data_IF_598049539014
#
_entry.id   IF_598049539014
#
_cell.length_a   1.000
_cell.length_b   1.000
_cell.length_c   1.000
_cell.angle_alpha   90.00
_cell.angle_beta   90.00
_cell.angle_gamma   90.00
#
_symmetry.space_group_name_H-M   'P 1'
#
loop_
_entity.id
_entity.type
_entity.pdbx_description
1 polymer ?
#
# COMPACT_ATOMS: atom_id res chain seq x y z
N UNK A 1 16.40 -10.32 -16.20
CA UNK A 1 17.32 -10.83 -15.24
C UNK A 1 17.04 -10.05 -13.54
N UNK A 2 15.77 -9.70 -13.42
CA UNK A 2 15.59 -9.15 -12.18
C UNK A 2 14.12 -10.25 -11.30
N UNK A 3 14.04 -11.04 -11.58
CA UNK A 3 12.69 -11.32 -11.04
C UNK A 3 12.67 -12.06 -9.65
N UNK A 4 13.69 -11.87 -9.04
CA UNK A 4 14.25 -12.04 -7.43
C UNK A 4 12.68 -12.15 -6.83
N UNK A 5 12.36 -12.76 -6.09
CA UNK A 5 11.21 -13.14 -4.62
C UNK A 5 11.11 -11.70 -3.87
N UNK A 6 12.60 -11.21 -3.58
CA UNK A 6 13.04 -10.26 -2.80
C UNK A 6 12.55 -8.93 -3.29
N UNK A 7 12.47 -8.45 -4.84
CA UNK A 7 12.16 -7.84 -5.75
C UNK A 7 10.85 -7.11 -5.43
N UNK A 8 9.56 -8.34 -5.50
CA UNK A 8 8.25 -8.69 -5.23
C UNK A 8 7.77 -8.26 -3.64
N UNK A 9 8.66 -8.51 -2.56
CA UNK A 9 8.41 -7.82 -1.32
C UNK A 9 8.97 -6.45 -1.26
N UNK A 10 9.89 -5.93 -1.87
CA UNK A 10 10.04 -4.40 -1.99
C UNK A 10 8.82 -3.86 -2.58
N UNK A 11 8.91 -3.78 -3.84
CA UNK A 11 7.42 -3.54 -4.17
C UNK A 11 6.22 -3.40 -3.64
N UNK A 12 6.03 -4.72 -2.71
CA UNK A 12 4.68 -4.60 -1.21
C UNK A 12 5.08 -3.14 -0.84
N UNK A 13 6.16 -3.36 0.13
CA UNK A 13 6.55 -2.35 1.01
C UNK A 13 6.25 -1.04 0.12
N UNK A 14 6.60 -0.49 -1.05
CA UNK A 14 6.79 0.53 -1.46
C UNK A 14 5.08 0.68 -2.20
N UNK A 15 4.66 -0.12 -2.30
CA UNK A 15 3.04 0.31 -3.03
C UNK A 15 2.30 0.43 -1.79
N UNK A 16 2.40 -0.32 0.00
CA UNK A 16 1.80 0.29 1.10
C UNK A 16 2.77 1.63 1.31
N UNK A 17 3.90 2.21 1.50
CA UNK A 17 3.89 3.64 1.61
C UNK A 17 3.25 4.81 1.01
N UNK A 18 3.13 4.37 -0.93
CA UNK A 18 2.48 4.65 -1.58
C UNK A 18 1.00 5.16 -0.60
N UNK A 19 0.27 3.81 -0.53
CA UNK A 19 -1.36 4.43 -0.45
C UNK A 19 -1.17 4.99 0.96
N UNK A 20 -0.26 4.94 2.31
CA UNK A 20 -0.15 5.69 3.30
C UNK A 20 0.20 7.24 2.99
N UNK A 21 1.12 7.80 2.34
CA UNK A 21 1.84 8.78 1.99
C UNK A 21 1.05 9.74 1.26
N UNK A 22 0.50 8.94 0.25
CA UNK A 22 -1.08 9.51 -0.86
C UNK A 22 -1.66 9.91 -0.40
N UNK A 23 -2.38 9.43 0.63
CA UNK A 23 -3.49 9.31 1.61
C UNK A 23 -3.43 10.75 2.36
N UNK A 24 -2.39 10.60 3.14
CA UNK A 24 -1.83 11.27 4.35
C UNK A 24 -2.28 13.10 3.25
N UNK A 25 -1.04 13.29 2.28
CA UNK A 25 -1.04 14.05 1.59
C UNK A 25 -2.56 14.65 1.00
N UNK A 26 -3.31 14.28 0.57
CA UNK A 26 -4.31 14.44 -0.21
C UNK A 26 -5.40 15.09 0.69
N UNK A 27 -5.83 14.14 2.17
CA UNK A 27 -6.06 14.69 3.32
C UNK A 27 -5.85 15.78 3.86
N UNK A 28 -4.53 16.40 3.97
CA UNK A 28 -3.83 17.62 4.27
C UNK A 28 -4.57 19.01 3.58
N UNK A 29 -4.22 18.38 2.07
CA UNK A 29 -4.55 19.18 0.75
C UNK A 29 -6.38 19.46 1.20
N UNK A 30 -6.60 18.43 1.40
CA UNK A 30 -8.39 18.82 1.38
C UNK A 30 -8.79 19.77 2.70
N UNK A 31 -8.15 19.36 4.04
CA UNK A 31 -8.18 19.67 5.28
C UNK A 31 -7.71 21.41 5.32
N UNK A 32 -6.66 21.57 4.41
CA UNK A 32 -6.20 22.50 4.32
C UNK A 32 -7.65 24.10 3.20
N UNK A 33 -8.02 23.34 2.26
CA UNK A 33 -8.54 23.76 1.60
C UNK A 33 -10.18 23.84 2.42
N UNK A 34 -10.63 23.01 3.27
CA UNK A 34 -12.12 23.49 4.11
C UNK A 34 -11.80 23.76 5.32
N UNK A 35 -10.95 24.08 5.92
CA UNK A 35 -10.34 24.60 7.05
C UNK A 35 -11.22 23.06 8.39
N UNK A 36 -10.98 22.20 7.63
CA UNK A 36 -11.36 21.19 8.69
C UNK A 36 -9.48 20.37 9.06
N UNK A 37 -9.11 21.13 9.69
CA UNK A 37 -7.28 20.38 9.77
C UNK A 37 -7.54 19.75 11.90
N UNK A 38 -7.59 18.50 12.01
CA UNK A 38 -6.57 17.72 11.32
C UNK A 38 -8.01 15.86 10.72
N UNK A 39 -9.07 16.87 10.42
CA UNK A 39 -10.34 15.29 10.06
C UNK A 39 -9.67 14.66 8.88
N UNK A 40 -9.87 15.39 7.73
CA UNK A 40 -9.74 14.67 6.38
C UNK A 40 -8.13 13.64 6.68
N UNK A 41 -7.00 14.62 6.86
CA UNK A 41 -6.05 14.29 6.75
C UNK A 41 -6.07 12.55 7.60
N UNK A 42 -6.62 12.67 8.97
CA UNK A 42 -6.96 11.38 9.42
C UNK A 42 -7.44 10.53 8.72
N UNK A 43 -8.94 11.24 8.20
CA UNK A 43 -9.36 10.12 7.87
C UNK A 43 -8.79 9.21 6.55
N UNK A 44 -8.39 9.85 5.56
CA UNK A 44 -7.43 9.43 4.57
C UNK A 44 -6.28 8.18 4.57
N UNK A 45 -5.40 9.16 5.55
CA UNK A 45 -4.28 8.44 6.23
C UNK A 45 -5.05 6.87 6.45
N UNK A 46 -5.89 6.62 7.53
CA UNK A 46 -6.92 5.23 8.20
C UNK A 46 -7.12 4.67 6.29
N UNK A 47 -7.49 5.32 5.92
CA UNK A 47 -8.05 4.68 4.28
C UNK A 47 -6.75 4.14 3.67
N UNK A 48 -6.09 5.13 3.75
CA UNK A 48 -4.43 4.80 3.11
C UNK A 48 -3.89 3.54 4.07
N UNK A 49 -3.83 3.56 4.73
CA UNK A 49 -3.45 2.64 5.29
C UNK A 49 -4.20 1.09 5.11
N UNK A 50 -5.64 1.21 5.42
CA UNK A 50 -6.56 -0.03 5.03
C UNK A 50 -6.63 -0.60 3.99
N UNK A 51 -6.34 0.28 2.60
CA UNK A 51 -6.26 -0.17 1.07
C UNK A 51 -4.67 -0.63 1.03
N UNK A 52 -3.70 0.33 1.47
CA UNK A 52 -1.96 -0.42 1.41
C UNK A 52 -1.77 -1.68 2.00
N UNK A 53 -2.81 -2.05 3.15
CA UNK A 53 -2.24 -3.06 3.83
C UNK A 53 -3.27 -4.09 3.13
N UNK A 54 -4.35 -4.42 3.10
CA UNK A 54 -5.30 -4.94 1.71
C UNK A 54 -4.23 -5.63 0.63
N UNK A 55 -4.25 -4.18 -0.17
CA UNK A 55 -2.65 -4.45 -1.50
C UNK A 55 -1.95 -5.40 -1.07
N UNK A 56 -1.43 -5.15 0.33
CA UNK A 56 0.17 -5.73 0.31
C UNK A 56 -0.32 -7.30 0.78
N UNK A 57 -1.24 -7.64 1.59
CA UNK A 57 -2.08 -8.76 1.97
C UNK A 57 -2.23 -9.55 0.35
N UNK A 58 -2.80 -9.48 -0.58
CA UNK A 58 -3.23 -9.85 -1.61
C UNK A 58 -1.49 -10.31 -2.37
N UNK A 59 -1.07 -9.43 -2.67
CA UNK A 59 0.10 -9.16 -3.47
C UNK A 59 1.27 -10.38 -2.81
N UNK A 60 1.06 -10.01 -1.53
CA UNK A 60 1.81 -11.47 -0.80
C UNK A 60 1.60 -12.38 -0.96
N UNK A 61 -0.07 -13.04 -1.23
CA UNK A 61 -0.30 -14.32 -1.49
C UNK A 61 -0.09 -14.52 -2.99
N UNK A 62 -0.44 -13.79 -3.53
CA UNK A 62 0.14 -13.97 -5.06
C UNK A 62 1.62 -14.21 -5.16
N UNK A 63 2.40 -13.74 -4.94
CA UNK A 63 3.63 -14.32 -4.78
C UNK A 63 3.72 -15.29 -3.97
N UNK A 64 3.37 -15.77 -2.75
CA UNK A 64 3.22 -17.01 -2.28
C UNK A 64 2.90 -17.81 -3.32
N UNK A 65 1.64 -17.93 -3.77
CA UNK A 65 1.25 -18.84 -4.57
C UNK A 65 2.23 -19.07 -6.17
N UNK A 66 2.56 -18.05 -6.33
CA UNK A 66 3.75 -18.34 -7.75
C UNK A 66 4.64 -19.25 -7.18
N UNK A 67 5.46 -18.91 -5.81
CA UNK A 67 6.18 -19.81 -5.27
C UNK A 67 6.04 -21.18 -4.95
N UNK A 68 4.80 -21.35 -4.47
CA UNK A 68 4.03 -22.89 -4.56
C UNK A 68 4.18 -23.70 -5.68
N UNK A 69 3.62 -22.86 -7.00
CA UNK A 69 3.41 -23.33 -7.94
C UNK A 69 4.21 -23.73 -8.76
N UNK A 70 5.37 -22.73 -8.60
CA UNK A 70 6.99 -23.36 -9.03
C UNK A 70 7.75 -24.59 -8.65
N UNK A 71 7.07 -24.59 -7.38
CA UNK A 71 7.85 -25.57 -6.34
C UNK A 71 6.90 -27.28 -6.88
N UNK A 72 5.83 -27.31 -7.72
CA UNK A 72 5.04 -28.57 -7.98
C UNK A 72 5.44 -28.74 -9.27
N UNK A 73 5.60 -28.09 -9.88
CA UNK A 73 5.95 -28.43 -11.44
C UNK A 73 7.49 -28.87 -11.54
#
# INVERSE_FOLDING_TARGET
>A
MLTSPAFGLLGIGFSLAIWIVGGTLLGRWLDAKFDTDPVLTLVFMAAGLAVGLADAVRRLREVLNRIERKRRG
#
